data_IF_714330796586
#
_entry.id   IF_714330796586
#
_cell.length_a   1.000
_cell.length_b   1.000
_cell.length_c   1.000
_cell.angle_alpha   90.00
_cell.angle_beta   90.00
_cell.angle_gamma   90.00
#
_symmetry.space_group_name_H-M   'P 1'
#
loop_
_entity.id
_entity.type
_entity.pdbx_description
1 polymer ?
#
# COMPACT_ATOMS: atom_id res chain seq x y z
N UNK A 1 -21.64 30.96 10.26
CA UNK A 1 -20.83 30.05 9.75
C UNK A 1 -19.46 30.58 9.92
N UNK A 2 -18.42 29.72 10.71
CA UNK A 2 -17.07 30.34 11.31
C UNK A 2 -16.29 29.51 10.30
N UNK A 3 -15.16 29.95 9.82
CA UNK A 3 -14.03 29.94 8.87
C UNK A 3 -12.86 29.96 9.79
N UNK A 4 -12.19 28.78 10.11
CA UNK A 4 -11.08 28.29 10.86
C UNK A 4 -10.41 28.00 9.86
N UNK A 5 -8.51 28.77 9.43
CA UNK A 5 -7.27 28.16 9.09
C UNK A 5 -6.15 27.82 9.99
N UNK A 6 -5.64 26.87 9.97
CA UNK A 6 -4.36 26.66 9.93
C UNK A 6 -3.67 26.18 9.21
N UNK A 7 -2.62 27.05 9.29
CA UNK A 7 -1.00 26.70 8.94
C UNK A 7 -0.27 25.75 8.99
N UNK A 8 0.24 24.37 8.11
CA UNK A 8 0.64 23.72 8.40
C UNK A 8 1.99 23.22 8.12
N UNK A 9 3.08 22.94 9.17
CA UNK A 9 4.43 22.84 9.05
C UNK A 9 4.64 21.38 8.14
N UNK A 10 4.13 21.60 6.36
CA UNK A 10 4.28 19.86 5.67
C UNK A 10 4.84 20.04 4.50
N UNK A 11 6.24 19.75 5.09
CA UNK A 11 7.47 19.82 4.17
C UNK A 11 6.96 19.11 2.86
N UNK A 12 6.04 18.53 2.27
CA UNK A 12 5.98 17.75 1.21
C UNK A 12 5.60 18.25 -0.03
N UNK A 13 5.63 18.26 -0.81
CA UNK A 13 5.67 18.59 -2.33
C UNK A 13 5.34 18.13 -3.31
N UNK A 14 4.26 17.54 -3.90
CA UNK A 14 3.12 16.80 -4.87
C UNK A 14 4.19 16.66 -5.57
N UNK A 15 4.33 18.29 -6.44
CA UNK A 15 4.42 17.81 -7.66
C UNK A 15 6.33 17.76 -7.97
N UNK A 16 7.09 17.85 -6.87
CA UNK A 16 8.25 17.69 -6.95
C UNK A 16 8.41 15.80 -6.67
N UNK A 17 7.33 15.22 -6.26
CA UNK A 17 7.40 13.54 -6.28
C UNK A 17 6.46 12.95 -7.70
N UNK A 18 5.41 13.78 -7.93
CA UNK A 18 4.68 13.14 -8.92
C UNK A 18 4.69 14.02 -10.21
N UNK A 19 4.89 14.06 -11.21
CA UNK A 19 5.20 15.12 -12.52
C UNK A 19 3.80 15.59 -12.86
N UNK A 20 2.70 14.78 -13.08
CA UNK A 20 1.52 14.72 -13.63
C UNK A 20 0.58 15.53 -12.04
N UNK A 21 1.04 16.36 -11.17
CA UNK A 21 -0.06 17.29 -10.22
C UNK A 21 1.05 18.32 -9.84
N UNK A 22 0.27 19.35 -9.12
CA UNK A 22 0.75 20.48 -9.14
C UNK A 22 0.14 20.65 -7.77
N UNK A 23 0.88 21.35 -6.68
CA UNK A 23 0.26 21.42 -5.42
C UNK A 23 -1.21 22.85 -4.82
N UNK A 24 -0.70 23.54 -6.02
CA UNK A 24 -1.85 24.53 -6.43
C UNK A 24 -3.05 24.74 -6.73
N UNK A 25 -3.06 22.94 -7.55
CA UNK A 25 -4.48 22.80 -7.89
C UNK A 25 -4.99 22.08 -7.30
N UNK A 26 -4.47 21.07 -6.44
CA UNK A 26 -4.81 20.14 -5.67
C UNK A 26 -5.42 20.59 -4.59
N UNK A 27 -6.98 20.16 -4.25
CA UNK A 27 -7.61 20.38 -2.77
C UNK A 27 -8.02 18.44 -2.21
N UNK A 28 -7.65 18.30 -0.99
CA UNK A 28 -8.52 17.92 -0.12
C UNK A 28 -8.98 17.59 0.66
N UNK A 29 -10.55 17.11 0.10
CA UNK A 29 -11.42 17.66 1.41
C UNK A 29 -12.61 16.01 1.88
N UNK A 30 -13.15 16.95 2.88
CA UNK A 30 -13.70 15.84 3.39
C UNK A 30 -15.05 16.42 4.20
N UNK A 31 -16.51 15.62 4.20
CA UNK A 31 -17.81 16.75 4.94
C UNK A 31 -18.11 15.92 5.98
N UNK A 32 -18.63 16.82 6.73
CA UNK A 32 -19.82 15.99 7.73
C UNK A 32 -21.16 16.41 7.62
N UNK A 33 -21.92 15.51 8.08
CA UNK A 33 -23.25 15.96 6.97
C UNK A 33 -24.34 15.55 8.71
N UNK A 34 -25.44 16.23 8.74
CA UNK A 34 -26.11 15.59 9.92
C UNK A 34 -27.35 14.54 9.48
N UNK A 35 -27.03 13.83 8.15
CA UNK A 35 -27.50 12.01 8.00
C UNK A 35 -27.08 11.67 6.40
N UNK A 36 -27.16 10.67 6.34
CA UNK A 36 -26.88 10.25 5.05
C UNK A 36 -27.71 10.26 4.08
N UNK A 37 -28.84 11.26 4.05
CA UNK A 37 -29.51 11.90 2.89
C UNK A 37 -29.49 12.79 3.17
N UNK A 38 -29.07 13.23 2.07
CA UNK A 38 -28.96 15.05 1.27
C UNK A 38 -30.46 15.83 1.31
N UNK A 39 -31.62 15.14 1.37
CA UNK A 39 -32.70 15.98 0.94
C UNK A 39 -33.35 16.27 2.40
N UNK A 40 -32.55 15.63 3.84
CA UNK A 40 -33.21 15.52 5.10
C UNK A 40 -31.65 16.39 5.92
N UNK A 41 -30.54 15.95 5.95
CA UNK A 41 -29.44 16.02 6.36
C UNK A 41 -29.00 17.86 5.75
N UNK A 42 -28.28 18.26 6.66
CA UNK A 42 -27.01 19.50 6.19
C UNK A 42 -25.71 18.74 6.00
N UNK A 43 -24.81 19.58 5.37
CA UNK A 43 -23.92 20.04 5.30
C UNK A 43 -23.20 20.84 6.54
N UNK A 44 -22.68 20.46 7.56
CA UNK A 44 -22.20 21.44 8.48
C UNK A 44 -21.04 21.47 8.82
N UNK A 45 -20.02 20.85 8.58
CA UNK A 45 -18.62 20.61 8.04
C UNK A 45 -18.10 20.51 6.65
N UNK A 46 -17.72 21.65 6.28
CA UNK A 46 -16.47 20.63 5.01
C UNK A 46 -14.75 21.49 5.33
N UNK A 47 -13.83 20.23 5.41
CA UNK A 47 -12.83 20.62 5.87
C UNK A 47 -11.74 20.03 4.52
N UNK A 48 -11.16 21.16 3.66
CA UNK A 48 -10.37 21.40 2.94
C UNK A 48 -8.53 21.71 3.43
N UNK A 49 -7.70 20.91 2.68
CA UNK A 49 -6.62 20.95 2.48
C UNK A 49 -6.09 21.66 1.44
N UNK A 50 -5.31 22.42 0.91
CA UNK A 50 -4.99 23.67 -0.26
C UNK A 50 -3.85 23.91 0.23
N UNK A 51 -2.73 24.41 -0.54
CA UNK A 51 -1.65 24.61 -1.13
C UNK A 51 -1.60 25.61 -1.49
N UNK A 52 -1.44 26.54 -0.35
CA UNK A 52 -1.84 28.51 -0.98
C UNK A 52 -0.26 29.43 -0.19
N UNK A 53 0.57 30.12 -1.22
CA UNK A 53 1.17 31.36 -0.25
C UNK A 53 2.74 29.66 0.03
N UNK A 54 2.85 29.09 -0.43
CA UNK A 54 4.33 28.35 -0.45
C UNK A 54 3.99 26.87 0.97
N UNK A 55 2.47 27.10 1.24
CA UNK A 55 2.09 26.27 2.59
C UNK A 55 0.98 25.85 2.65
N UNK A 56 1.09 24.65 2.93
CA UNK A 56 -0.80 23.58 3.79
C UNK A 56 -0.77 24.66 4.59
N UNK A 57 -2.30 24.56 4.05
CA UNK A 57 -3.48 25.08 5.02
C UNK A 57 -4.71 24.15 5.00
N UNK A 58 -4.99 24.08 5.86
CA UNK A 58 -6.47 23.45 6.45
C UNK A 58 -7.37 24.47 6.35
N UNK A 59 -8.62 24.70 5.81
CA UNK A 59 -9.52 25.38 5.65
C UNK A 59 -10.61 24.49 6.30
N UNK A 60 -11.41 25.14 7.43
CA UNK A 60 -12.29 24.02 8.00
C UNK A 60 -13.84 25.44 7.90
N UNK A 61 -14.18 24.58 7.33
CA UNK A 61 -16.16 25.96 7.20
C UNK A 61 -17.26 25.28 8.24
N UNK A 62 -16.95 25.48 8.94
CA UNK A 62 -18.21 25.24 9.86
C UNK A 62 -19.32 25.75 9.86
N UNK A 63 -20.62 25.26 10.34
CA UNK A 63 -22.14 25.81 10.00
C UNK A 63 -22.25 26.17 11.85
N UNK A 64 -22.99 27.30 11.82
CA UNK A 64 -23.30 27.45 13.45
C UNK A 64 -24.69 27.87 13.55
N UNK A 65 -25.46 27.57 12.01
CA UNK A 65 -26.63 27.48 12.44
C UNK A 65 -27.64 27.06 11.14
N UNK A 66 -28.65 26.37 10.33
CA UNK A 66 -28.91 25.75 9.39
C UNK A 66 -28.90 26.54 7.79
N UNK A 67 -29.08 28.08 8.68
CA UNK A 67 -28.80 29.11 7.28
C UNK A 67 -27.50 29.12 7.10
N UNK A 68 -26.34 28.48 7.35
CA UNK A 68 -25.25 28.68 6.80
C UNK A 68 -24.84 27.74 6.25
N UNK A 69 -25.70 26.76 5.92
CA UNK A 69 -25.31 25.58 4.67
C UNK A 69 -24.95 25.93 3.66
N UNK A 70 -25.88 27.48 2.62
CA UNK A 70 -25.69 28.02 1.66
C UNK A 70 -24.13 28.59 1.69
N UNK A 71 -23.94 29.45 2.42
CA UNK A 71 -22.41 29.98 3.02
C UNK A 71 -21.34 29.41 2.77
N UNK A 72 -21.63 27.78 3.36
CA UNK A 72 -20.55 27.17 3.44
C UNK A 72 -20.25 26.38 2.21
N UNK A 73 -21.44 26.00 1.48
CA UNK A 73 -21.48 25.69 -0.73
C UNK A 73 -20.65 26.67 -1.30
N UNK A 74 -21.28 28.19 -0.43
CA UNK A 74 -20.42 29.50 -2.01
C UNK A 74 -18.94 29.02 -1.58
N UNK A 75 -18.83 29.18 -0.29
CA UNK A 75 -17.30 29.20 0.16
C UNK A 75 -16.48 28.44 -0.94
N UNK A 76 -17.08 26.93 -0.58
CA UNK A 76 -16.31 25.99 -0.74
C UNK A 76 -16.17 25.84 -2.23
N UNK A 77 -17.45 26.11 -3.42
CA UNK A 77 -17.58 26.25 -4.41
C UNK A 77 -16.62 27.09 -4.84
N UNK A 78 -16.31 28.36 -4.38
CA UNK A 78 -15.25 29.25 -5.13
C UNK A 78 -14.09 28.89 -4.65
N UNK A 79 -13.36 27.76 -3.14
CA UNK A 79 -12.21 27.60 -3.34
C UNK A 79 -12.30 26.29 -4.32
N UNK A 80 -13.17 25.50 -4.54
CA UNK A 80 -12.63 24.50 -5.90
C UNK A 80 -12.12 25.49 -6.77
N UNK A 81 -13.00 26.55 -7.24
CA UNK A 81 -12.83 27.40 -9.09
C UNK A 81 -11.30 27.54 -9.12
N UNK A 82 -10.66 27.20 -8.14
CA UNK A 82 -9.34 27.52 -7.93
C UNK A 82 -8.49 26.52 -8.14
N UNK A 83 -9.33 25.23 -8.10
CA UNK A 83 -8.15 23.94 -8.04
C UNK A 83 -9.16 23.12 -9.47
N UNK A 84 -8.22 22.21 -10.01
CA UNK A 84 -8.42 21.13 -10.79
C UNK A 84 -9.10 19.77 -10.40
N UNK A 85 -7.97 19.25 -9.24
CA UNK A 85 -8.07 18.22 -9.00
C UNK A 85 -8.48 17.98 -7.43
N UNK A 86 -9.74 17.07 -7.28
CA UNK A 86 -10.63 16.87 -6.37
C UNK A 86 -9.68 15.57 -5.49
N UNK A 87 -9.37 15.64 -4.39
CA UNK A 87 -8.53 14.54 -3.47
C UNK A 87 -10.11 13.97 -2.45
N UNK A 88 -10.15 12.52 -2.20
CA UNK A 88 -11.16 12.54 -1.10
C UNK A 88 -11.64 10.73 -0.82
N UNK A 89 -12.01 10.72 0.05
CA UNK A 89 -12.10 9.13 0.44
C UNK A 89 -13.13 9.02 0.59
N UNK A 90 -13.30 7.82 -0.78
CA UNK A 90 -14.74 7.03 -1.12
C UNK A 90 -15.97 8.00 -1.10
N UNK A 91 -15.54 9.33 -1.69
CA UNK A 91 -16.41 10.63 -1.89
C UNK A 91 -17.43 10.27 -2.63
N UNK A 92 -16.91 9.41 -4.28
CA UNK A 92 -17.83 9.34 -5.25
C UNK A 92 -19.09 8.30 -4.65
N UNK A 93 -19.26 7.90 -3.62
CA UNK A 93 -20.40 7.20 -3.25
C UNK A 93 -21.15 7.83 -2.68
N UNK A 94 -20.31 9.05 -1.69
CA UNK A 94 -20.97 9.80 -1.14
C UNK A 94 -21.10 11.27 -0.91
N UNK A 95 -19.74 11.74 -0.65
CA UNK A 95 -19.76 13.18 -0.25
C UNK A 95 -20.35 13.65 -2.16
N UNK A 96 -19.50 13.62 -3.27
CA UNK A 96 -19.81 14.03 -4.35
C UNK A 96 -21.23 13.39 -4.87
N UNK A 97 -21.63 13.02 -4.39
CA UNK A 97 -23.73 12.99 -4.69
C UNK A 97 -24.59 13.74 -4.10
N UNK A 98 -23.96 13.67 -2.85
CA UNK A 98 -24.03 14.75 -1.16
C UNK A 98 -24.33 15.89 -1.49
N UNK A 99 -22.90 17.00 -2.17
CA UNK A 99 -22.66 18.20 -2.38
C UNK A 99 -23.09 18.25 -3.83
N UNK A 100 -23.28 17.46 -4.73
CA UNK A 100 -24.09 17.78 -5.82
C UNK A 100 -25.79 18.10 -5.56
N UNK A 101 -26.03 17.17 -4.86
CA UNK A 101 -27.74 17.60 -4.27
C UNK A 101 -27.96 18.96 -4.47
N UNK A 102 -27.03 19.32 -2.74
CA UNK A 102 -27.06 20.78 -2.31
C UNK A 102 -26.76 21.71 -3.19
N UNK A 103 -25.39 21.24 -4.15
CA UNK A 103 -25.42 22.35 -5.06
C UNK A 103 -26.33 22.58 -5.71
N UNK A 104 -27.26 21.83 -6.40
CA UNK A 104 -28.30 21.89 -6.89
C UNK A 104 -29.39 22.82 -6.26
N UNK A 105 -29.96 22.12 -5.57
CA UNK A 105 -30.76 22.88 -4.62
C UNK A 105 -30.63 24.28 -3.91
N UNK A 106 -29.13 24.77 -3.61
CA UNK A 106 -29.10 26.01 -3.87
C UNK A 106 -29.00 27.13 -4.83
N UNK A 107 -29.42 26.05 -6.53
CA UNK A 107 -28.94 27.09 -7.71
C UNK A 107 -27.30 27.31 -8.04
N UNK A 108 -26.69 26.30 -7.15
CA UNK A 108 -24.65 26.62 -7.40
C UNK A 108 -24.71 26.09 -8.86
N UNK A 109 -23.61 26.17 -9.29
CA UNK A 109 -22.93 25.51 -10.53
C UNK A 109 -22.37 24.16 -10.12
N UNK A 110 -22.38 23.87 -9.05
CA UNK A 110 -21.69 22.89 -8.61
C UNK A 110 -20.02 22.40 -8.76
N UNK A 111 -19.52 21.20 -9.00
CA UNK A 111 -18.04 21.01 -9.28
C UNK A 111 -17.92 21.21 -11.02
N UNK A 112 -16.60 21.41 -11.47
CA UNK A 112 -16.38 21.81 -12.66
C UNK A 112 -16.43 20.29 -13.30
N UNK A 113 -17.15 19.94 -14.71
CA UNK A 113 -17.00 19.31 -15.62
C UNK A 113 -15.71 19.19 -16.18
N UNK A 114 -14.64 20.04 -16.43
CA UNK A 114 -13.51 19.79 -16.00
C UNK A 114 -12.44 19.20 -15.01
N UNK A 115 -13.21 18.94 -14.10
CA UNK A 115 -11.85 18.36 -12.89
C UNK A 115 -11.76 17.29 -12.57
N UNK A 116 -10.92 16.71 -12.11
CA UNK A 116 -10.20 15.46 -12.28
C UNK A 116 -10.60 15.10 -10.95
N UNK A 117 -11.13 13.92 -10.27
CA UNK A 117 -11.38 13.29 -8.90
C UNK A 117 -10.75 12.10 -8.92
N UNK A 118 -9.98 11.97 -7.49
CA UNK A 118 -8.96 11.16 -7.04
C UNK A 118 -9.83 10.19 -5.56
N UNK A 119 -10.75 9.35 -6.23
CA UNK A 119 -11.11 8.64 -4.97
C UNK A 119 -9.91 7.43 -4.32
N UNK A 120 -9.00 7.72 -3.27
CA UNK A 120 -8.30 7.53 -2.61
C UNK A 120 -9.04 5.80 -1.95
N UNK A 121 -9.83 5.79 -1.70
CA UNK A 121 -10.20 4.31 -1.67
C UNK A 121 -9.89 3.12 -2.48
N UNK A 122 -10.67 3.98 -3.91
CA UNK A 122 -10.41 2.92 -4.90
C UNK A 122 -9.44 2.65 -5.28
N UNK A 123 -8.07 3.74 -5.36
CA UNK A 123 -6.88 3.32 -5.79
C UNK A 123 -6.22 2.72 -5.44
N UNK A 124 -6.31 2.68 -3.29
CA UNK A 124 -5.83 2.10 -2.64
C UNK A 124 -6.25 0.24 -2.57
N UNK A 125 -7.66 0.77 -2.62
CA UNK A 125 -8.20 -1.26 -2.75
C UNK A 125 -7.68 -2.31 -4.04
N UNK A 126 -7.63 -0.96 -4.17
CA UNK A 126 -6.29 -2.16 -5.81
C UNK A 126 -5.57 -2.61 -5.55
N UNK A 127 -4.67 -1.93 -4.48
CA UNK A 127 -3.66 -2.85 -4.18
C UNK A 127 -3.89 -3.60 -2.87
N UNK A 128 -4.46 -4.49 -2.54
CA UNK A 128 -5.07 -5.35 -1.64
C UNK A 128 -4.15 -6.24 -1.06
N UNK A 129 -4.03 -7.27 -2.65
CA UNK A 129 -3.01 -8.08 -2.56
C UNK A 129 -1.24 -7.79 -1.77
N UNK A 130 -1.07 -6.10 -1.83
CA UNK A 130 0.24 -6.02 -1.70
C UNK A 130 0.01 -5.41 -0.14
N UNK A 131 -0.88 -4.83 0.08
CA UNK A 131 -1.16 -4.07 1.57
C UNK A 131 -1.40 -5.29 2.60
N UNK A 132 -2.13 -6.20 2.02
CA UNK A 132 -3.15 -7.44 3.10
C UNK A 132 -3.46 -6.68 4.13
N UNK A 133 -4.32 -5.46 4.62
CA UNK A 133 -4.59 -5.41 5.54
C UNK A 133 -6.31 -5.73 5.67
N UNK A 134 -6.57 -6.29 6.91
CA UNK A 134 -8.29 -6.55 7.54
C UNK A 134 -9.29 -5.54 6.87
N UNK A 135 -8.91 -4.36 6.87
CA UNK A 135 -9.96 -3.09 6.38
C UNK A 135 -9.32 -2.49 5.61
N UNK A 136 -10.01 -1.58 4.85
CA UNK A 136 -8.98 -0.73 4.25
C UNK A 136 -10.44 0.98 4.48
N UNK A 137 -10.58 1.40 5.72
CA UNK A 137 -10.57 2.44 6.48
C UNK A 137 -9.96 3.48 6.45
N UNK A 138 -10.21 4.81 6.37
CA UNK A 138 -9.14 5.89 6.54
C UNK A 138 -8.51 5.39 7.62
N UNK A 139 -8.74 5.44 9.46
CA UNK A 139 -8.25 4.87 10.30
C UNK A 139 -7.70 3.92 10.35
N UNK A 140 -7.42 2.75 9.53
CA UNK A 140 -6.67 1.46 9.36
C UNK A 140 -5.81 1.99 8.25
N UNK A 141 -5.92 2.46 7.35
CA UNK A 141 -4.63 3.33 6.80
C UNK A 141 -3.69 4.20 7.13
N UNK A 142 -4.29 5.38 8.20
CA UNK A 142 -3.84 5.89 8.79
C UNK A 142 -2.78 5.54 9.65
N UNK A 143 -2.95 4.13 10.52
CA UNK A 143 -2.54 3.43 11.31
C UNK A 143 -1.36 2.63 10.90
N UNK A 144 -1.62 1.96 9.33
CA UNK A 144 -0.85 1.42 8.96
C UNK A 144 0.53 2.05 8.73
N UNK A 145 0.39 3.87 8.27
CA UNK A 145 1.38 4.35 8.43
C UNK A 145 2.21 4.79 9.88
N UNK A 146 1.55 4.15 10.73
CA UNK A 146 2.35 4.57 12.30
C UNK A 146 1.61 5.71 12.90
N UNK A 147 0.26 6.37 12.19
CA UNK A 147 -0.58 7.30 12.63
C UNK A 147 -1.49 6.93 13.41
N UNK A 148 -1.68 7.54 14.60
CA UNK A 148 -2.85 6.91 15.66
C UNK A 148 -3.58 8.01 15.57
N UNK A 149 -5.22 8.07 15.28
CA UNK A 149 -6.11 9.36 15.70
C UNK A 149 -6.10 9.50 17.22
N UNK A 150 -6.37 10.65 17.57
CA UNK A 150 -6.84 11.32 18.67
C UNK A 150 -8.27 11.95 18.92
N UNK A 151 -8.74 11.64 17.75
CA UNK A 151 -10.14 11.77 18.09
C UNK A 151 -10.61 10.22 18.51
N UNK A 152 -11.93 9.98 19.62
CA UNK A 152 -12.29 9.00 19.80
C UNK A 152 -14.08 8.98 19.05
N UNK A 153 -14.44 9.46 18.33
CA UNK A 153 -15.86 10.06 18.12
C UNK A 153 -16.32 9.02 16.95
N UNK A 154 -17.27 8.28 16.85
CA UNK A 154 -17.60 8.52 15.42
C UNK A 154 -18.36 9.20 14.88
N UNK A 155 -18.03 8.90 13.61
CA UNK A 155 -19.40 10.53 12.73
C UNK A 155 -20.92 10.56 13.48
N UNK A 156 -21.54 9.45 14.31
CA UNK A 156 -22.72 9.44 14.27
C UNK A 156 -22.85 10.14 15.56
N UNK A 157 -22.06 9.99 16.62
CA UNK A 157 -21.66 10.38 17.92
C UNK A 157 -21.61 12.14 17.45
N UNK A 158 -20.38 12.54 16.77
CA UNK A 158 -20.12 13.68 15.79
C UNK A 158 -21.89 14.65 15.81
N UNK A 159 -22.82 13.99 14.49
CA UNK A 159 -23.74 14.34 14.63
C UNK A 159 -24.75 15.03 15.73
N UNK A 160 -24.49 14.24 16.98
CA UNK A 160 -25.07 14.70 18.26
C UNK A 160 -24.21 15.69 19.15
N UNK A 161 -23.41 16.09 18.85
CA UNK A 161 -21.98 16.93 19.44
C UNK A 161 -22.43 18.04 18.87
N UNK A 162 -22.65 18.27 17.25
CA UNK A 162 -23.13 18.92 16.69
C UNK A 162 -24.30 20.08 16.69
N UNK A 163 -25.60 19.09 16.81
CA UNK A 163 -26.76 19.42 17.06
C UNK A 163 -26.46 20.16 18.59
N UNK A 164 -25.92 19.78 19.37
CA UNK A 164 -25.66 20.79 21.18
C UNK A 164 -25.03 21.89 21.13
N UNK A 165 -23.66 21.35 20.09
CA UNK A 165 -22.72 22.95 20.07
C UNK A 165 -23.75 23.75 19.12
N UNK A 166 -24.10 23.26 18.24
CA UNK A 166 -25.64 24.90 17.63
C UNK A 166 -26.77 25.81 18.63
N UNK A 167 -27.00 24.73 19.58
CA UNK A 167 -27.25 25.14 20.89
C UNK A 167 -26.74 25.94 21.82
N UNK A 168 -25.59 24.88 22.50
CA UNK A 168 -24.99 25.93 23.76
C UNK A 168 -23.54 26.25 23.31
N UNK A 169 -23.16 26.59 22.01
CA UNK A 169 -21.88 27.34 21.88
C UNK A 169 -20.68 26.63 22.10
N UNK A 170 -20.43 25.47 22.92
CA UNK A 170 -19.54 24.97 23.41
C UNK A 170 -18.08 24.71 22.74
N UNK A 171 -16.99 25.17 23.38
CA UNK A 171 -16.03 25.27 22.50
C UNK A 171 -15.42 23.73 22.87
N UNK A 172 -15.59 22.75 23.83
CA UNK A 172 -15.12 21.71 23.72
C UNK A 172 -16.32 20.52 22.81
N UNK A 173 -17.16 20.78 22.62
CA UNK A 173 -17.94 20.58 21.35
C UNK A 173 -17.33 20.76 20.02
N UNK A 174 -17.11 22.11 19.88
CA UNK A 174 -17.02 22.46 18.95
C UNK A 174 -15.03 21.93 18.54
N UNK A 175 -14.53 21.92 19.01
CA UNK A 175 -12.98 21.31 18.97
C UNK A 175 -13.27 20.01 18.99
N UNK A 176 -14.19 19.26 19.13
CA UNK A 176 -13.93 18.06 18.75
C UNK A 176 -14.23 17.68 17.67
N UNK A 177 -15.55 18.06 16.85
CA UNK A 177 -16.03 18.48 15.76
C UNK A 177 -14.81 18.43 14.79
N UNK A 178 -14.26 20.03 15.17
CA UNK A 178 -13.25 20.07 13.95
C UNK A 178 -11.87 19.17 14.03
N UNK A 179 -11.81 18.22 15.16
CA UNK A 179 -10.43 18.15 15.77
C UNK A 179 -10.84 16.57 14.46
N UNK A 180 -12.19 15.62 14.40
CA UNK A 180 -12.68 14.64 13.87
C UNK A 180 -12.06 14.87 12.40
N UNK A 181 -13.02 16.17 11.43
CA UNK A 181 -12.89 16.30 10.10
C UNK A 181 -11.18 16.84 9.82
N UNK A 182 -9.86 17.50 10.75
CA UNK A 182 -8.87 17.58 10.60
C UNK A 182 -8.38 16.00 10.55
N UNK A 183 -8.83 15.32 10.91
CA UNK A 183 -7.75 13.94 11.46
C UNK A 183 -8.09 13.38 10.18
N UNK A 184 -9.70 13.81 9.65
CA UNK A 184 -9.92 13.11 8.46
C UNK A 184 -9.26 13.39 7.04
N UNK A 185 -9.36 14.68 7.02
CA UNK A 185 -8.44 15.57 6.08
C UNK A 185 -7.14 15.58 5.97
N UNK A 186 -6.42 15.12 7.00
CA UNK A 186 -5.25 14.85 7.01
C UNK A 186 -4.77 13.23 6.86
N UNK A 187 -5.89 12.55 7.18
CA UNK A 187 -5.82 10.95 7.09
C UNK A 187 -5.29 10.91 5.05
N UNK A 188 -6.07 12.06 4.32
CA UNK A 188 -6.17 11.83 2.91
C UNK A 188 -4.53 12.07 2.15
N UNK A 189 -4.25 12.67 3.14
CA UNK A 189 -2.68 13.10 2.63
C UNK A 189 -1.68 11.92 2.78
N UNK A 190 -1.74 11.11 4.03
CA UNK A 190 -0.85 9.87 4.22
C UNK A 190 -1.38 8.89 3.18
N UNK A 191 -3.03 9.07 3.07
CA UNK A 191 -3.43 7.83 2.12
C UNK A 191 -2.95 8.02 0.68
N UNK A 192 -2.91 9.29 0.08
CA UNK A 192 -2.32 9.75 -0.76
C UNK A 192 -0.97 9.23 -0.93
N UNK A 193 -0.03 9.65 -0.21
CA UNK A 193 1.07 9.44 0.14
C UNK A 193 2.11 7.54 0.18
N UNK A 194 0.81 7.02 0.82
CA UNK A 194 1.15 5.63 0.41
C UNK A 194 0.31 4.92 -1.18
N UNK A 195 -0.45 5.49 -1.62
CA UNK A 195 -1.19 5.33 -3.02
C UNK A 195 0.68 5.66 -4.47
N UNK A 196 0.77 6.94 -3.71
CA UNK A 196 1.63 7.36 -4.55
C UNK A 196 3.47 6.61 -4.34
N UNK A 197 3.41 6.07 -3.22
CA UNK A 197 4.59 5.35 -3.29
C UNK A 197 4.70 3.98 -3.72
N UNK A 198 3.41 3.57 -3.59
CA UNK A 198 3.24 1.70 -4.30
C UNK A 198 3.36 2.46 -6.14
N UNK A 199 2.99 3.52 -6.46
CA UNK A 199 3.15 4.04 -8.11
C UNK A 199 4.92 3.95 -8.20
N UNK A 200 5.50 4.56 -7.49
CA UNK A 200 6.57 4.51 -7.66
C UNK A 200 7.39 3.25 -7.89
N UNK A 201 7.32 2.57 -6.79
CA UNK A 201 7.25 1.01 -6.28
C UNK A 201 7.33 0.04 -7.68
N UNK A 202 6.10 0.34 -8.28
CA UNK A 202 5.60 0.05 -9.91
C UNK A 202 6.51 0.49 -10.70
N UNK A 203 7.13 1.74 -10.91
CA UNK A 203 7.64 2.32 -11.62
C UNK A 203 9.18 2.33 -11.99
N UNK A 204 9.51 1.84 -10.77
CA UNK A 204 10.89 1.68 -10.07
C UNK A 204 11.34 0.37 -11.21
N UNK A 205 10.37 -0.70 -10.62
CA UNK A 205 10.71 -2.23 -11.23
C UNK A 205 10.21 -2.38 -12.65
N UNK A 206 9.51 -1.21 -13.06
CA UNK A 206 9.11 -0.90 -14.74
C UNK A 206 10.60 -0.76 -15.53
N UNK A 207 11.72 -0.36 -15.07
CA UNK A 207 12.84 0.42 -15.42
C UNK A 207 13.97 -0.24 -14.87
N UNK A 208 13.57 -1.02 -14.04
CA UNK A 208 14.78 -1.08 -12.98
C UNK A 208 15.58 -0.23 -12.36
N UNK A 209 15.38 0.42 -11.95
CA UNK A 209 15.62 1.55 -11.21
C UNK A 209 16.22 1.22 -9.61
N UNK A 210 16.71 -0.08 -9.15
CA UNK A 210 17.05 -0.58 -7.73
C UNK A 210 18.36 -1.09 -8.49
N UNK A 211 19.38 -1.09 -6.97
CA UNK A 211 20.07 -1.98 -6.59
C UNK A 211 20.41 -2.80 -5.03
N UNK A 212 20.98 -3.62 -5.08
CA UNK A 212 21.35 -4.34 -3.43
C UNK A 212 22.68 -3.72 -3.34
N UNK A 213 22.57 -2.98 -2.34
CA UNK A 213 23.49 -2.38 -2.05
C UNK A 213 24.40 -3.22 -0.81
N UNK A 214 23.47 -4.00 -0.08
CA UNK A 214 24.33 -5.10 0.73
C UNK A 214 23.27 -6.37 1.26
N UNK A 215 24.03 -7.44 1.92
CA UNK A 215 23.25 -8.46 2.24
C UNK A 215 23.95 -9.07 3.43
N UNK A 216 23.06 -9.44 4.15
CA UNK A 216 23.77 -11.23 5.29
C UNK A 216 22.91 -11.82 5.74
N UNK A 217 23.43 -13.10 5.92
CA UNK A 217 22.46 -14.04 6.63
C UNK A 217 22.91 -13.91 7.92
N UNK A 218 21.60 -13.85 8.85
CA UNK A 218 21.50 -14.14 10.53
C UNK A 218 20.00 -14.94 10.66
N UNK A 219 20.43 -15.94 11.86
CA UNK A 219 19.22 -17.12 12.05
C UNK A 219 18.71 -17.38 11.44
N UNK A 220 18.96 -17.65 10.23
CA UNK A 220 18.15 -18.34 8.85
C UNK A 220 17.39 -17.21 8.34
N UNK A 221 17.58 -15.69 8.35
CA UNK A 221 16.90 -14.97 7.34
C UNK A 221 17.99 -14.36 6.86
N UNK A 222 17.56 -14.12 5.29
CA UNK A 222 18.31 -13.42 4.39
C UNK A 222 17.82 -11.68 4.97
N UNK A 223 18.90 -10.76 5.20
CA UNK A 223 18.81 -9.13 5.33
C UNK A 223 19.13 -8.70 3.95
N UNK A 224 18.77 -7.69 3.72
CA UNK A 224 19.71 -6.53 2.48
C UNK A 224 18.86 -5.56 2.57
N UNK A 225 19.66 -4.56 2.34
CA UNK A 225 19.58 -2.93 2.17
C UNK A 225 19.04 -3.04 0.42
N UNK A 226 18.31 -2.39 0.07
CA UNK A 226 17.88 -1.78 -1.57
C UNK A 226 17.96 -0.46 -1.67
N UNK A 227 18.72 0.05 -2.60
CA UNK A 227 18.71 1.19 -3.09
C UNK A 227 17.70 1.58 -4.42
N UNK A 228 16.60 2.58 -3.76
CA UNK A 228 16.38 3.20 -5.09
C UNK A 228 16.29 4.48 -5.67
N UNK A 229 16.02 4.83 -6.51
CA UNK A 229 16.24 5.89 -7.36
C UNK A 229 15.85 7.43 -6.38
N UNK A 230 14.60 7.07 -6.06
CA UNK A 230 13.87 7.62 -5.31
C UNK A 230 13.35 7.88 -4.04
N UNK A 231 13.91 8.59 -3.31
CA UNK A 231 13.19 8.66 -1.60
C UNK A 231 11.63 8.06 -1.26
N UNK A 232 11.58 7.10 -0.30
CA UNK A 232 10.58 7.19 0.56
C UNK A 232 9.81 8.30 1.21
N UNK A 233 8.87 8.88 1.62
CA UNK A 233 8.09 9.66 1.85
C UNK A 233 7.39 9.02 3.24
N UNK A 234 7.34 7.61 3.13
CA UNK A 234 6.70 7.99 4.95
C UNK A 234 7.35 6.27 5.08
N UNK A 235 7.19 6.42 6.63
CA UNK A 235 8.10 4.95 7.13
C UNK A 235 6.69 3.71 7.14
N UNK A 236 6.76 2.90 6.31
CA UNK A 236 6.09 1.56 6.37
C UNK A 236 6.78 0.51 6.16
N UNK A 237 6.21 -0.45 6.30
CA UNK A 237 6.23 -1.63 6.31
C UNK A 237 5.57 -2.31 5.45
N UNK A 238 5.56 -3.57 4.34
CA UNK A 238 4.99 -4.33 3.78
C UNK A 238 5.36 -5.61 4.06
N UNK A 239 4.53 -6.00 4.15
CA UNK A 239 4.29 -8.19 5.28
C UNK A 239 4.15 -8.77 3.52
N UNK A 240 5.10 -9.77 3.16
CA UNK A 240 5.52 -11.01 2.42
C UNK A 240 5.46 -12.31 3.09
N UNK A 241 5.28 -13.17 2.15
CA UNK A 241 4.67 -14.41 2.61
C UNK A 241 5.85 -14.82 3.54
N UNK A 242 6.99 -14.61 3.25
CA UNK A 242 8.09 -14.87 3.73
C UNK A 242 8.92 -14.09 4.30
N UNK A 243 8.51 -12.90 4.57
CA UNK A 243 9.27 -11.48 5.13
C UNK A 243 8.44 -10.15 5.36
N UNK A 244 9.31 -9.05 5.05
CA UNK A 244 9.04 -7.80 4.88
C UNK A 244 9.99 -7.14 4.70
N UNK A 245 9.65 -6.00 3.72
CA UNK A 245 10.01 -4.55 3.08
C UNK A 245 10.12 -3.82 4.42
N UNK A 246 10.82 -2.63 4.37
CA UNK A 246 10.73 -1.74 5.25
C UNK A 246 11.14 -0.30 4.86
N UNK A 247 10.46 0.26 4.49
CA UNK A 247 10.93 1.78 4.01
C UNK A 247 10.95 3.02 5.02
N UNK A 248 12.08 3.89 4.76
CA UNK A 248 12.03 5.08 5.77
C UNK A 248 11.90 6.30 4.77
N UNK A 249 11.16 6.95 6.02
CA UNK A 249 10.67 8.41 4.93
C UNK A 249 11.86 9.43 5.47
N UNK A 250 12.28 9.54 3.70
CA UNK A 250 13.24 10.80 3.05
C UNK A 250 14.77 10.00 2.89
N UNK A 251 14.12 8.61 3.07
CA UNK A 251 15.60 7.97 2.40
C UNK A 251 15.28 6.86 1.48
N UNK A 252 16.40 7.18 0.56
CA UNK A 252 16.30 5.85 -0.78
C UNK A 252 16.57 4.41 -0.37
N UNK A 253 16.89 4.02 0.81
CA UNK A 253 16.95 2.68 1.50
C UNK A 253 16.36 1.85 1.66
N UNK A 254 15.70 0.85 1.11
CA UNK A 254 14.43 -0.24 2.38
C UNK A 254 15.64 -1.30 2.89
N UNK A 255 14.99 -1.70 3.58
CA UNK A 255 15.32 -2.92 4.45
C UNK A 255 14.82 -4.34 3.99
N UNK A 256 15.27 -5.13 2.88
CA UNK A 256 14.36 -6.50 3.10
C UNK A 256 15.16 -7.72 4.06
N UNK A 257 13.80 -8.43 4.30
CA UNK A 257 14.29 -9.41 5.72
C UNK A 257 13.19 -10.55 5.11
N UNK A 258 13.67 -11.50 4.67
CA UNK A 258 13.24 -12.59 4.02
C UNK A 258 13.63 -14.49 5.16
N UNK A 259 12.66 -15.01 5.72
CA UNK A 259 12.78 -16.38 6.49
C UNK A 259 12.97 -17.52 5.32
N UNK A 260 14.12 -17.83 5.98
CA UNK A 260 15.24 -18.78 4.92
C UNK A 260 14.19 -20.19 5.33
N UNK A 261 14.31 -21.08 4.64
CA UNK A 261 13.97 -22.71 4.77
C UNK A 261 15.27 -23.35 5.17
N UNK A 262 15.48 -23.93 6.38
CA UNK A 262 16.63 -24.76 6.56
C UNK A 262 16.12 -26.45 6.63
N UNK A 263 16.75 -27.15 6.26
CA UNK A 263 16.21 -28.69 5.96
C UNK A 263 16.84 -29.48 5.18
N UNK A 264 16.44 -30.40 4.76
CA UNK A 264 16.25 -30.58 3.11
C UNK A 264 15.27 -30.64 2.46
N UNK A 265 15.44 -30.19 1.05
CA UNK A 265 15.03 -30.19 -0.08
C UNK A 265 15.20 -31.02 -1.45
N UNK A 266 14.15 -31.24 -2.50
CA UNK A 266 14.55 -32.54 -3.11
C UNK A 266 14.58 -31.43 -4.77
N UNK A 267 15.14 -31.96 -5.34
CA UNK A 267 14.80 -31.57 -6.71
C UNK A 267 14.62 -32.64 -7.30
N UNK A 268 12.97 -32.69 -8.10
CA UNK A 268 12.73 -33.84 -9.03
C UNK A 268 12.61 -34.04 -10.37
N UNK A 269 13.18 -35.12 -10.84
CA UNK A 269 13.44 -34.85 -12.40
C UNK A 269 12.03 -35.56 -13.07
N UNK A 270 11.55 -35.08 -13.92
CA UNK A 270 10.56 -35.26 -14.47
C UNK A 270 10.40 -36.69 -15.53
N UNK A 271 11.70 -36.59 -16.19
CA UNK A 271 11.80 -37.92 -16.99
C UNK A 271 12.46 -39.04 -16.14
N UNK A 272 11.85 -39.64 -15.55
CA UNK A 272 12.26 -40.55 -14.75
C UNK A 272 12.83 -42.00 -14.96
N UNK A 273 12.24 -42.00 -16.31
CA UNK A 273 12.41 -43.50 -16.81
C UNK A 273 14.13 -43.45 -17.30
N UNK A 274 14.52 -41.93 -17.33
CA UNK A 274 16.08 -42.20 -17.89
C UNK A 274 17.13 -41.88 -16.80
N UNK A 275 16.27 -42.64 -15.69
CA UNK A 275 17.19 -42.27 -14.56
C UNK A 275 17.18 -43.83 -13.31
N UNK A 276 18.29 -44.02 -12.56
CA UNK A 276 18.13 -45.43 -12.02
C UNK A 276 17.83 -44.31 -10.58
N UNK A 277 17.13 -44.98 -9.49
CA UNK A 277 17.24 -44.94 -8.13
C UNK A 277 18.33 -45.54 -7.56
N UNK A 278 18.85 -45.24 -6.81
CA UNK A 278 20.06 -45.60 -5.81
C UNK A 278 19.72 -45.68 -4.44
N UNK A 279 19.42 -46.49 -3.92
CA UNK A 279 18.83 -47.46 -2.54
C UNK A 279 20.19 -46.27 -1.12
N UNK A 280 20.78 -46.76 -1.45
CA UNK A 280 21.76 -46.81 -0.21
C UNK A 280 22.27 -45.14 -0.05
N UNK A 281 22.05 -44.30 -1.62
CA UNK A 281 22.39 -43.47 -1.09
C UNK A 281 21.15 -41.82 -1.60
N UNK A 282 19.89 -42.79 -1.30
CA UNK A 282 18.63 -42.15 -1.24
C UNK A 282 18.85 -40.70 -2.54
N UNK A 283 18.94 -41.31 -3.76
CA UNK A 283 18.88 -40.83 -5.09
C UNK A 283 19.18 -40.95 -6.27
N UNK A 284 18.82 -40.25 -7.41
CA UNK A 284 18.80 -40.39 -8.75
C UNK A 284 19.76 -40.23 -9.52
N UNK A 285 20.26 -41.04 -10.02
CA UNK A 285 21.14 -40.73 -10.95
C UNK A 285 20.80 -41.24 -12.55
N UNK A 286 21.21 -40.51 -13.43
CA UNK A 286 20.55 -40.68 -14.78
C UNK A 286 21.67 -41.88 -15.70
N UNK A 287 20.84 -42.49 -16.31
CA UNK A 287 21.36 -43.85 -16.93
C UNK A 287 22.73 -43.46 -17.71
N UNK A 288 22.96 -43.09 -18.58
CA UNK A 288 24.47 -42.01 -19.11
C UNK A 288 25.44 -42.52 -17.91
N UNK A 289 25.81 -41.97 -16.80
CA UNK A 289 26.52 -41.97 -15.30
C UNK A 289 26.21 -43.44 -14.97
N UNK A 290 24.87 -43.79 -14.79
CA UNK A 290 24.38 -44.92 -13.53
C UNK A 290 24.90 -46.38 -14.43
N UNK A 291 24.99 -46.52 -15.69
CA UNK A 291 25.43 -47.13 -16.06
C UNK A 291 26.92 -48.01 -15.87
N UNK A 292 27.71 -47.11 -15.16
CA UNK A 292 28.85 -47.86 -14.58
C UNK A 292 29.04 -48.53 -13.08
N UNK A 293 27.91 -48.22 -12.58
CA UNK A 293 27.39 -48.94 -11.38
C UNK A 293 27.36 -50.54 -11.76
N UNK A 294 27.39 -51.28 -10.47
CA UNK A 294 26.62 -52.47 -10.59
C UNK A 294 25.13 -52.90 -10.79
N UNK A 295 24.87 -53.76 -11.48
CA UNK A 295 23.25 -54.38 -11.83
C UNK A 295 22.49 -54.21 -10.37
N UNK A 296 23.28 -54.79 -9.22
CA UNK A 296 22.11 -54.68 -7.81
C UNK A 296 21.91 -53.66 -7.44
N UNK A 297 22.52 -52.56 -7.54
CA UNK A 297 22.12 -50.81 -7.05
C UNK A 297 21.51 -50.24 -8.08
N UNK A 298 21.20 -50.58 -9.27
CA UNK A 298 20.50 -50.14 -10.38
C UNK A 298 19.08 -50.20 -10.28
N UNK A 299 17.94 -49.50 -9.28
CA UNK A 299 16.94 -49.55 -9.17
C UNK A 299 16.15 -48.94 -10.21
N UNK A 300 14.93 -49.23 -11.37
CA UNK A 300 14.61 -48.08 -11.91
C UNK A 300 13.58 -46.60 -11.16
N UNK A 301 14.23 -45.84 -11.57
CA UNK A 301 13.19 -44.70 -11.08
C UNK A 301 11.89 -44.63 -11.13
N UNK A 302 11.31 -44.07 -10.30
CA UNK A 302 9.58 -43.95 -10.28
C UNK A 302 9.45 -42.23 -10.13
N UNK A 303 8.60 -41.32 -10.78
CA UNK A 303 8.09 -40.17 -10.36
C UNK A 303 8.45 -39.62 -8.51
N UNK A 304 7.74 -41.01 -8.02
CA UNK A 304 8.13 -40.28 -6.56
C UNK A 304 9.57 -40.48 -5.69
N UNK A 305 10.67 -41.00 -6.36
CA UNK A 305 12.21 -41.13 -6.14
C UNK A 305 13.17 -40.81 -7.13
N UNK A 306 12.58 -40.14 -8.27
CA UNK A 306 13.37 -39.78 -9.06
C UNK A 306 13.67 -38.14 -8.67
N UNK A 307 14.59 -38.26 -7.86
CA UNK A 307 15.29 -36.68 -7.54
C UNK A 307 16.94 -36.69 -6.86
N UNK A 308 17.13 -35.66 -6.22
CA UNK A 308 18.66 -35.56 -5.69
C UNK A 308 18.00 -34.46 -4.32
N UNK A 309 18.69 -34.62 -3.48
CA UNK A 309 18.54 -34.46 -2.23
C UNK A 309 19.46 -33.12 -1.84
N UNK A 310 19.31 -32.27 -1.34
CA UNK A 310 20.24 -31.51 -0.35
C UNK A 310 19.65 -31.08 0.70
N UNK A 311 20.98 -30.58 1.95
CA UNK A 311 20.50 -30.38 2.86
C UNK A 311 21.43 -29.07 3.03
N UNK A 312 20.76 -27.96 3.63
CA UNK A 312 20.89 -26.59 3.63
C UNK A 312 20.16 -25.71 4.00
N UNK A 313 20.42 -24.19 3.74
CA UNK A 313 19.62 -23.11 3.59
C UNK A 313 18.92 -23.36 2.09
N UNK A 314 18.05 -22.50 1.94
CA UNK A 314 16.87 -22.35 1.04
C UNK A 314 16.25 -20.98 0.75
N UNK A 315 15.94 -20.02 -0.39
CA UNK A 315 15.23 -18.93 -0.48
C UNK A 315 13.73 -19.28 -1.08
N UNK A 316 12.63 -19.75 -0.74
CA UNK A 316 11.89 -19.52 -1.39
C UNK A 316 11.17 -18.44 -2.21
N UNK A 317 10.72 -19.21 -3.42
CA UNK A 317 10.40 -18.61 -4.54
C UNK A 317 9.21 -18.56 -5.69
N UNK A 318 8.54 -17.27 -5.93
CA UNK A 318 7.40 -17.91 -6.66
C UNK A 318 7.44 -18.57 -8.24
N UNK A 319 8.34 -18.61 -9.04
CA UNK A 319 8.36 -18.89 -10.25
C UNK A 319 9.78 -19.30 -10.40
N UNK A 320 9.88 -20.38 -11.43
CA UNK A 320 11.23 -21.16 -11.64
C UNK A 320 12.50 -20.19 -12.01
N UNK A 321 13.66 -20.40 -12.38
CA UNK A 321 14.76 -19.35 -13.46
C UNK A 321 15.68 -20.52 -13.76
N UNK A 322 15.84 -19.75 -15.29
CA UNK A 322 16.48 -20.88 -15.78
C UNK A 322 18.23 -21.16 -15.63
N UNK A 323 18.34 -22.45 -15.86
CA UNK A 323 19.36 -22.71 -15.36
C UNK A 323 19.72 -22.80 -14.35
N UNK A 324 18.57 -22.66 -12.92
CA UNK A 324 18.97 -23.02 -11.27
C UNK A 324 18.11 -23.87 -11.41
N UNK A 325 18.30 -25.45 -10.50
CA UNK A 325 17.82 -26.67 -9.87
C UNK A 325 16.56 -25.96 -9.07
N UNK A 326 15.66 -25.97 -9.26
CA UNK A 326 14.65 -26.13 -8.20
C UNK A 326 14.43 -27.02 -7.53
N UNK A 327 14.13 -26.85 -6.04
CA UNK A 327 13.84 -27.85 -5.17
C UNK A 327 12.58 -27.46 -4.25
N UNK A 328 12.17 -28.33 -3.90
CA UNK A 328 10.47 -29.05 -3.09
C UNK A 328 11.05 -29.70 -1.99
N UNK A 329 9.88 -29.32 -0.96
CA UNK A 329 9.63 -29.83 0.11
C UNK A 329 8.76 -31.54 0.15
N UNK A 330 8.18 -31.72 -1.13
CA UNK A 330 7.58 -32.60 -1.58
C UNK A 330 7.53 -33.15 -2.84
N UNK A 331 6.94 -34.27 -3.52
CA UNK A 331 6.72 -34.63 -4.62
C UNK A 331 5.64 -33.56 -5.33
N UNK A 332 4.69 -32.69 -4.26
CA UNK A 332 3.71 -32.22 -4.75
C UNK A 332 3.89 -30.90 -5.16
N UNK A 333 5.15 -30.53 -5.10
CA UNK A 333 5.75 -29.62 -5.89
C UNK A 333 5.06 -27.93 -5.41
N UNK A 334 4.62 -27.87 -3.83
CA UNK A 334 3.38 -26.89 -3.48
C UNK A 334 4.40 -25.37 -3.71
N UNK A 335 5.53 -25.39 -3.69
CA UNK A 335 6.53 -24.06 -3.08
C UNK A 335 7.76 -24.47 -3.85
N UNK A 336 8.51 -23.83 -4.62
CA UNK A 336 9.31 -23.71 -5.51
C UNK A 336 10.60 -23.09 -4.26
N UNK A 337 11.85 -23.87 -4.38
CA UNK A 337 13.31 -22.90 -3.64
C UNK A 337 13.96 -22.76 -4.26
N UNK A 338 15.21 -21.75 -4.01
CA UNK A 338 16.65 -22.26 -4.34
C UNK A 338 17.78 -22.07 -3.47
N UNK A 339 18.79 -23.11 -3.34
CA UNK A 339 19.72 -23.46 -2.58
C UNK A 339 20.63 -22.08 -2.54
N UNK A 340 20.48 -21.55 -1.12
CA UNK A 340 21.41 -20.23 -0.82
C UNK A 340 22.54 -21.02 -0.09
N UNK A 341 23.60 -19.63 -0.64
CA UNK A 341 25.20 -19.80 0.12
C UNK A 341 25.78 -18.57 0.18
N UNK A 342 26.98 -18.27 0.55
CA UNK A 342 27.74 -17.58 1.14
C UNK A 342 27.89 -16.35 -0.41
N UNK A 343 27.76 -17.05 -1.58
CA UNK A 343 28.74 -16.74 -3.09
C UNK A 343 27.39 -16.11 -3.82
N UNK A 344 25.73 -16.68 -3.74
CA UNK A 344 25.02 -16.29 -4.56
C UNK A 344 23.93 -15.46 -3.55
N UNK A 345 24.20 -15.22 -2.41
CA UNK A 345 22.95 -14.22 -1.59
C UNK A 345 22.72 -12.96 -2.30
N UNK A 346 23.51 -12.15 -3.12
CA UNK A 346 23.17 -10.91 -3.89
C UNK A 346 21.92 -11.11 -4.95
N UNK A 347 22.65 -12.56 -5.74
CA UNK A 347 21.80 -13.00 -7.33
C UNK A 347 20.42 -13.52 -6.50
N UNK A 348 20.41 -13.92 -5.76
CA UNK A 348 18.86 -14.60 -5.02
C UNK A 348 18.17 -13.81 -4.73
N UNK A 349 19.07 -12.85 -3.83
CA UNK A 349 18.08 -11.84 -3.10
C UNK A 349 17.32 -10.77 -4.16
N UNK A 350 17.95 -10.44 -5.57
CA UNK A 350 17.94 -9.80 -6.91
C UNK A 350 16.79 -10.64 -7.43
N UNK A 351 16.86 -11.67 -7.63
CA UNK A 351 15.43 -12.61 -8.41
C UNK A 351 14.44 -12.58 -7.20
N UNK A 352 14.29 -13.28 -6.13
CA UNK A 352 13.58 -12.71 -5.15
C UNK A 352 12.65 -11.82 -5.36
N UNK A 353 13.55 -10.45 -5.33
CA UNK A 353 12.58 -9.00 -5.23
C UNK A 353 11.99 -8.69 -6.42
N UNK A 354 12.37 -9.37 -7.76
CA UNK A 354 12.14 -8.97 -9.10
C UNK A 354 11.10 -9.90 -8.92
N UNK A 355 10.61 -11.46 -8.78
CA UNK A 355 9.40 -12.02 -8.94
C UNK A 355 8.55 -11.56 -7.82
N UNK A 356 8.65 -10.83 -6.74
CA UNK A 356 8.05 -10.21 -5.63
C UNK A 356 7.37 -9.50 -6.12
N UNK A 357 8.08 -8.19 -6.88
CA UNK A 357 7.13 -7.33 -8.09
C UNK A 357 6.68 -7.32 -9.26
N UNK A 358 7.27 -8.36 -9.41
CA UNK A 358 6.12 -9.33 -10.27
C UNK A 358 4.94 -9.14 -10.33
N UNK A 359 4.71 -10.35 -9.01
CA UNK A 359 3.58 -10.95 -8.50
C UNK A 359 2.66 -9.90 -7.95
N UNK A 360 2.88 -8.50 -8.07
CA UNK A 360 2.12 -7.54 -7.64
C UNK A 360 1.42 -6.79 -8.90
N UNK A 361 2.41 -6.52 -9.47
CA UNK A 361 2.31 -5.35 -10.59
C UNK A 361 1.70 -5.83 -12.02
N UNK A 362 2.36 -7.18 -12.33
CA UNK A 362 1.30 -7.99 -13.34
C UNK A 362 0.62 -8.63 -13.34
N UNK A 363 0.16 -9.05 -12.34
CA UNK A 363 -1.07 -10.11 -11.87
C UNK A 363 -1.76 -9.46 -11.77
#
# INVERSE_FOLDING_TARGET
>A
MKIIEEILDLSFDIGKIFDNYVNENIIFFDIETTGLSPDRGEVYLIGCLVFQQNQWRLIQFLSESPSDEKKILVAFQNLCNFHDTYIHFNGRSFDIPYLNKKFSHYHLKGFSSLSTEIDLFRKIKSYHALLQLETYSLSSLMEFVGRKRKDFFTGRELIGQYLQYRSQKSSCLEKNILLHNKEDVLGLLDVFIIEQQIQALKSAYKVNSWYIESNSIEEKKLHGSIQFNQPSYLDFVLNLPWGKIIFYSKDTKADLCIQLFHGTAYHFFDNYKEYYYIADQDEAIHKSVGKFLPPIKRKQATASNCYIKKEGLFIPIWMAVDNLPLFFLSIRKEQGYLPINFSNQKELLSIWLEQWLQTIFLL
#
